data_IF_187435970542
#
_entry.id   IF_187435970542
#
_cell.length_a   1.000
_cell.length_b   1.000
_cell.length_c   1.000
_cell.angle_alpha   90.00
_cell.angle_beta   90.00
_cell.angle_gamma   90.00
#
_symmetry.space_group_name_H-M   'P 1'
#
loop_
_entity.id
_entity.type
_entity.pdbx_description
1 polymer ?
#
# COMPACT_ATOMS: atom_id res chain seq x y z
N UNK A 1 -49.63 -1.36 31.11
CA UNK A 1 -49.78 0.28 30.73
C UNK A 1 -48.17 0.32 30.68
N UNK A 2 -47.50 0.83 29.23
CA UNK A 2 -45.68 0.92 29.23
C UNK A 2 -46.03 2.45 29.00
N UNK A 3 -45.49 3.44 29.88
CA UNK A 3 -44.79 4.88 29.46
C UNK A 3 -43.79 4.73 28.48
N UNK A 4 -44.06 5.58 27.19
CA UNK A 4 -43.71 6.08 26.38
C UNK A 4 -42.58 7.07 26.51
N UNK A 5 -41.18 7.64 26.86
CA UNK A 5 -40.69 8.93 27.05
C UNK A 5 -39.76 8.81 25.33
N UNK A 6 -40.33 10.04 25.24
CA UNK A 6 -39.20 10.81 24.04
C UNK A 6 -38.51 11.44 24.47
N UNK A 7 -36.87 11.22 24.74
CA UNK A 7 -35.80 11.99 24.69
C UNK A 7 -35.48 13.43 23.42
N UNK A 8 -35.63 14.09 23.31
CA UNK A 8 -34.85 14.92 22.15
C UNK A 8 -33.70 15.58 22.23
N UNK A 9 -32.79 15.12 21.58
CA UNK A 9 -31.57 16.16 21.33
C UNK A 9 -31.61 16.94 20.01
N UNK A 10 -30.99 17.78 20.72
CA UNK A 10 -30.54 19.52 20.34
C UNK A 10 -29.48 18.82 19.18
N UNK A 11 -29.00 18.34 17.70
CA UNK A 11 -27.70 18.93 17.35
C UNK A 11 -27.54 19.99 16.62
N UNK A 12 -26.61 20.76 16.14
CA UNK A 12 -26.09 21.85 15.55
C UNK A 12 -25.36 21.42 14.17
N UNK A 13 -25.85 21.79 13.28
CA UNK A 13 -25.35 21.12 11.81
C UNK A 13 -24.13 21.98 11.07
N UNK A 14 -23.69 23.21 12.08
CA UNK A 14 -22.81 23.80 11.49
C UNK A 14 -22.70 25.13 10.63
N UNK A 15 -24.34 25.40 10.82
CA UNK A 15 -25.14 26.52 9.37
C UNK A 15 -25.90 27.18 10.79
N UNK A 16 -25.69 27.21 11.81
CA UNK A 16 -26.53 28.06 12.94
C UNK A 16 -28.20 27.86 12.93
N UNK A 17 -28.59 26.77 12.06
CA UNK A 17 -30.04 25.88 12.47
C UNK A 17 -30.04 24.65 13.56
N UNK A 18 -30.67 24.81 14.54
CA UNK A 18 -30.82 23.72 15.58
C UNK A 18 -32.07 22.56 14.38
N UNK A 19 -31.74 21.56 14.66
CA UNK A 19 -32.57 20.25 14.38
C UNK A 19 -32.74 19.65 15.52
N UNK A 20 -34.42 19.05 15.92
CA UNK A 20 -34.34 18.13 17.24
C UNK A 20 -34.56 16.80 16.25
N UNK A 21 -33.64 15.79 16.95
CA UNK A 21 -34.11 14.47 16.52
C UNK A 21 -34.62 13.29 17.79
N UNK A 22 -35.82 12.43 17.64
CA UNK A 22 -36.37 12.20 18.75
C UNK A 22 -35.54 10.44 18.52
N UNK A 23 -35.22 10.34 20.00
CA UNK A 23 -34.42 8.82 20.02
C UNK A 23 -35.80 8.13 21.22
N UNK A 24 -36.34 6.87 19.95
CA UNK A 24 -37.13 6.23 21.33
C UNK A 24 -36.20 5.17 21.96
N UNK A 25 -36.39 5.31 23.63
CA UNK A 25 -35.60 4.59 24.53
C UNK A 25 -36.58 3.45 25.14
N UNK A 26 -36.25 2.44 24.69
CA UNK A 26 -36.78 1.25 24.74
C UNK A 26 -36.42 0.58 26.67
N UNK A 27 -36.74 1.36 27.88
CA UNK A 27 -36.89 0.66 29.26
C UNK A 27 -36.38 -0.57 29.64
N UNK A 28 -35.82 -1.60 29.86
CA UNK A 28 -35.97 -2.87 30.07
C UNK A 28 -34.38 -3.27 30.95
N UNK A 29 -34.22 -3.28 31.96
CA UNK A 29 -33.40 -4.41 32.76
C UNK A 29 -31.43 -4.76 32.36
N UNK A 30 -31.14 -3.47 33.36
CA UNK A 30 -29.38 -4.04 33.58
C UNK A 30 -28.90 -4.77 32.51
N UNK A 31 -28.25 -4.54 31.45
CA UNK A 31 -26.73 -4.72 31.24
C UNK A 31 -25.91 -3.80 31.18
N UNK A 32 -24.57 -4.12 31.91
CA UNK A 32 -23.35 -3.11 32.04
C UNK A 32 -22.67 -2.77 30.52
N UNK A 33 -23.50 -2.38 29.69
CA UNK A 33 -22.50 -2.07 28.32
C UNK A 33 -21.47 -1.29 28.83
N UNK A 34 -19.82 -2.51 28.71
CA UNK A 34 -18.60 -1.84 28.49
C UNK A 34 -18.94 -1.13 27.37
N UNK A 35 -19.02 0.54 27.07
CA UNK A 35 -18.92 1.07 26.14
C UNK A 35 -16.65 1.02 26.28
N UNK A 36 -16.39 0.10 25.79
CA UNK A 36 -15.16 0.24 25.15
C UNK A 36 -15.28 1.61 23.94
N UNK A 37 -14.80 2.84 24.91
CA UNK A 37 -14.45 3.98 24.25
C UNK A 37 -13.66 3.59 23.02
N UNK A 38 -13.47 3.14 22.34
CA UNK A 38 -12.67 3.38 20.61
C UNK A 38 -12.48 4.54 20.98
N UNK A 39 -11.33 5.30 21.42
CA UNK A 39 -10.48 6.74 20.98
C UNK A 39 -10.77 6.67 19.52
N UNK A 40 -10.97 8.05 19.18
CA UNK A 40 -11.01 8.52 17.70
C UNK A 40 -8.99 8.40 17.68
N UNK A 41 -8.50 7.85 16.85
CA UNK A 41 -6.91 7.76 16.62
C UNK A 41 -7.30 8.68 15.47
N UNK A 42 -7.09 10.45 15.94
CA UNK A 42 -7.02 11.66 15.52
C UNK A 42 -5.54 11.41 14.62
N UNK A 43 -5.64 11.17 13.45
CA UNK A 43 -4.76 11.20 12.46
C UNK A 43 -4.34 12.79 11.90
N UNK A 44 -5.10 13.89 12.93
CA UNK A 44 -5.18 15.33 12.02
C UNK A 44 -3.65 16.29 12.74
N UNK A 45 -2.61 15.09 13.38
CA UNK A 45 -1.80 15.74 13.27
C UNK A 45 -0.50 15.69 12.55
N UNK A 46 0.55 16.42 12.40
CA UNK A 46 1.05 16.64 11.24
C UNK A 46 2.36 15.30 11.19
N UNK A 47 2.26 14.99 9.97
CA UNK A 47 2.96 13.63 9.86
C UNK A 47 4.15 13.60 10.22
N UNK A 48 4.70 12.39 11.22
CA UNK A 48 5.74 12.11 11.69
C UNK A 48 7.30 11.93 10.96
N UNK A 49 8.03 13.12 11.35
CA UNK A 49 9.11 13.18 10.44
C UNK A 49 10.46 11.49 10.21
N UNK A 50 11.17 11.77 9.40
CA UNK A 50 12.29 10.45 9.13
C UNK A 50 12.43 9.68 10.93
N UNK A 51 13.01 10.76 11.47
CA UNK A 51 13.36 10.65 12.47
C UNK A 51 12.26 9.84 13.85
N UNK A 52 11.14 10.52 13.94
CA UNK A 52 10.10 9.87 14.74
C UNK A 52 9.32 8.68 14.04
N UNK A 53 9.80 8.39 12.88
CA UNK A 53 9.35 6.84 12.33
C UNK A 53 9.55 5.66 12.92
N UNK A 54 10.39 5.43 13.21
CA UNK A 54 11.34 4.17 13.87
C UNK A 54 13.30 4.04 13.76
N UNK A 55 13.45 3.20 14.27
CA UNK A 55 14.66 2.75 13.79
C UNK A 55 14.84 2.16 12.29
N UNK A 56 15.69 2.59 12.12
CA UNK A 56 16.71 2.44 10.51
C UNK A 56 17.55 1.28 11.16
N UNK A 57 17.52 0.46 9.81
CA UNK A 57 19.05 -0.87 9.62
C UNK A 57 18.73 -1.55 7.87
N UNK A 58 19.52 -2.19 7.98
CA UNK A 58 20.03 -2.90 7.13
C UNK A 58 19.49 -4.49 7.07
N UNK A 59 19.11 -5.10 5.92
CA UNK A 59 19.31 -6.70 5.77
C UNK A 59 19.31 -6.89 4.83
N UNK A 60 20.68 -8.04 4.83
CA UNK A 60 21.15 -8.41 3.27
C UNK A 60 20.55 -9.43 2.36
N UNK A 61 20.71 -9.20 1.31
CA UNK A 61 19.60 -9.80 0.60
C UNK A 61 20.88 -9.59 -0.75
N UNK A 62 21.83 -11.38 -0.43
CA UNK A 62 22.29 -11.95 -1.24
C UNK A 62 23.36 -10.78 -1.43
N UNK A 63 24.26 -9.93 -1.98
CA UNK A 63 25.07 -9.05 -2.21
C UNK A 63 24.29 -7.57 -1.93
N UNK A 64 23.07 -7.67 -2.25
CA UNK A 64 22.33 -6.28 -1.84
C UNK A 64 22.01 -6.00 -0.34
N UNK A 65 22.44 -4.84 0.15
CA UNK A 65 21.62 -4.30 1.42
C UNK A 65 20.33 -3.68 1.25
N UNK A 66 19.11 -3.96 1.43
CA UNK A 66 17.70 -3.40 1.49
C UNK A 66 18.13 -2.41 2.90
N UNK A 67 17.67 -1.28 2.90
CA UNK A 67 17.23 -0.58 4.01
C UNK A 67 16.21 -0.79 4.63
N UNK A 68 15.79 -0.38 5.23
CA UNK A 68 14.92 -0.39 6.36
C UNK A 68 14.58 0.45 7.28
N UNK A 69 13.37 0.90 7.52
CA UNK A 69 12.55 1.66 9.20
C UNK A 69 11.65 0.72 9.63
N UNK A 70 12.15 0.04 10.78
CA UNK A 70 11.17 -0.48 11.97
C UNK A 70 10.87 -0.04 13.60
N UNK A 71 9.28 -0.43 13.72
CA UNK A 71 9.02 0.58 14.86
C UNK A 71 7.88 -0.90 15.19
N UNK A 72 7.64 -0.88 16.53
CA UNK A 72 7.21 -1.86 17.57
C UNK A 72 7.38 -2.83 17.42
N UNK A 73 6.24 -4.07 18.05
CA UNK A 73 6.99 -5.79 18.60
C UNK A 73 5.61 -6.06 17.99
N UNK A 74 5.64 -7.74 17.59
CA UNK A 74 5.08 -8.71 17.30
C UNK A 74 4.65 -9.59 16.30
N UNK A 75 3.90 -9.63 15.91
CA UNK A 75 3.75 -10.44 14.20
C UNK A 75 4.15 -9.41 13.20
N UNK A 76 5.20 -9.94 12.38
CA UNK A 76 5.78 -8.99 11.61
C UNK A 76 5.11 -8.51 10.02
N UNK A 77 4.95 -7.36 10.28
CA UNK A 77 4.23 -6.51 9.05
C UNK A 77 5.56 -6.22 7.86
N UNK A 78 5.68 -5.90 7.27
CA UNK A 78 6.68 -5.78 5.55
C UNK A 78 5.74 -4.98 4.76
N UNK A 79 6.01 -3.50 4.71
CA UNK A 79 5.61 -2.46 3.78
C UNK A 79 6.60 -2.45 2.85
N UNK A 80 6.00 -2.64 1.53
CA UNK A 80 6.70 -2.07 0.16
C UNK A 80 6.07 -1.19 -0.40
N UNK A 81 6.99 -0.03 -0.89
CA UNK A 81 6.13 1.19 -1.61
C UNK A 81 6.46 0.83 -3.56
N UNK A 82 5.96 1.42 -3.68
CA UNK A 82 5.96 1.89 -5.42
C UNK A 82 7.02 2.57 -5.99
N UNK A 83 6.52 3.35 -7.10
CA UNK A 83 7.42 4.29 -7.88
C UNK A 83 6.54 5.36 -8.10
N UNK A 84 6.75 6.81 -7.79
CA UNK A 84 7.92 7.39 -7.16
C UNK A 84 7.94 7.45 -6.01
N UNK A 85 8.52 6.56 -5.26
CA UNK A 85 8.40 6.47 -3.76
C UNK A 85 9.41 5.71 -2.79
N UNK A 86 9.40 5.98 -1.58
CA UNK A 86 10.12 5.18 -0.56
C UNK A 86 9.81 4.75 0.96
N UNK A 87 9.98 3.93 1.56
CA UNK A 87 9.49 3.82 2.86
C UNK A 87 8.98 5.16 3.81
N UNK A 88 9.35 5.97 3.36
CA UNK A 88 8.63 7.09 4.01
C UNK A 88 7.00 7.18 3.83
N UNK A 89 6.31 7.17 2.71
CA UNK A 89 5.02 6.65 2.04
C UNK A 89 4.36 5.95 3.27
N UNK A 90 4.65 5.38 4.06
CA UNK A 90 4.26 4.45 5.09
C UNK A 90 4.01 5.18 6.40
N UNK A 91 4.89 6.66 6.78
CA UNK A 91 4.70 7.19 7.80
C UNK A 91 3.33 7.31 8.42
N UNK A 92 1.91 7.90 7.70
CA UNK A 92 0.73 7.51 8.79
C UNK A 92 0.59 6.35 8.80
N UNK A 93 0.80 5.27 8.83
CA UNK A 93 -0.07 3.74 8.85
C UNK A 93 1.13 3.12 10.11
N UNK A 94 2.38 3.00 10.02
CA UNK A 94 3.58 2.86 10.84
C UNK A 94 2.91 2.80 12.17
N UNK A 95 2.82 4.25 12.53
CA UNK A 95 2.31 4.13 14.35
C UNK A 95 1.25 3.93 14.60
N UNK A 96 0.18 3.50 13.75
CA UNK A 96 -0.94 2.24 14.64
C UNK A 96 -0.75 1.10 14.45
N UNK A 97 0.01 0.87 13.43
CA UNK A 97 -0.08 -0.54 12.82
C UNK A 97 1.34 -1.16 13.83
N UNK A 98 2.12 -0.30 14.62
CA UNK A 98 3.14 -0.22 15.36
C UNK A 98 2.57 -0.50 17.08
N UNK A 99 1.06 -0.42 16.91
CA UNK A 99 0.88 -1.01 18.40
C UNK A 99 0.30 -2.19 18.58
N UNK A 100 0.71 -2.95 17.86
CA UNK A 100 0.09 -4.51 17.53
C UNK A 100 1.21 -5.23 16.81
N UNK A 101 1.98 -4.84 16.34
CA UNK A 101 2.69 -5.86 14.95
C UNK A 101 4.05 -4.85 15.01
N UNK A 102 5.35 -5.30 14.97
CA UNK A 102 6.77 -5.47 13.84
C UNK A 102 6.39 -4.78 12.63
N UNK A 103 6.62 -3.89 12.69
CA UNK A 103 6.40 -2.88 10.96
C UNK A 103 8.14 -2.72 10.60
N UNK A 104 7.74 -3.01 9.57
CA UNK A 104 9.13 -2.92 8.54
C UNK A 104 8.51 -2.32 7.14
N UNK A 105 9.03 -1.28 7.08
CA UNK A 105 8.77 -0.42 6.06
C UNK A 105 10.24 -0.37 5.04
N UNK A 106 10.22 -1.03 4.14
CA UNK A 106 11.67 -1.40 3.18
C UNK A 106 11.39 -0.18 2.18
N UNK A 107 12.88 0.15 1.71
CA UNK A 107 13.33 0.61 0.26
C UNK A 107 13.56 -0.43 -1.04
N UNK A 108 13.16 -0.71 -1.64
CA UNK A 108 12.98 -1.52 -2.24
C UNK A 108 14.71 -1.07 -3.18
N UNK A 109 15.30 -2.30 -3.98
CA UNK A 109 16.79 -1.99 -4.28
C UNK A 109 16.47 -0.51 -5.70
N UNK A 110 17.80 0.19 -5.81
CA UNK A 110 17.75 0.94 -6.74
C UNK A 110 17.23 2.48 -5.89
N UNK A 111 15.90 2.37 -4.55
CA UNK A 111 15.59 3.63 -4.20
C UNK A 111 16.36 3.83 -2.49
N UNK A 112 16.30 4.98 -2.40
CA UNK A 112 16.80 5.95 -1.39
C UNK A 112 18.22 5.23 -0.80
N UNK A 113 18.18 4.42 0.44
CA UNK A 113 19.36 3.65 0.96
C UNK A 113 19.57 2.68 0.96
N UNK A 114 18.97 1.79 -0.46
CA UNK A 114 19.23 0.68 -0.23
C UNK A 114 19.84 0.59 -1.61
N UNK A 115 21.24 -0.59 -1.63
CA UNK A 115 21.71 -0.76 -2.72
C UNK A 115 21.49 -0.45 -4.08
N UNK A 116 21.96 0.11 -5.21
CA UNK A 116 21.39 0.30 -6.34
C UNK A 116 22.62 -0.74 -7.33
N UNK A 117 22.23 -1.80 -7.47
CA UNK A 117 23.22 -2.70 -8.78
C UNK A 117 22.87 -2.12 -9.72
N UNK A 118 23.78 -2.30 -10.75
CA UNK A 118 23.85 -2.08 -12.11
C UNK A 118 23.28 -2.72 -12.78
N UNK A 119 22.63 -2.99 -13.96
CA UNK A 119 22.21 -3.91 -14.87
C UNK A 119 20.40 -4.39 -14.92
N UNK A 120 19.46 -4.44 -15.63
CA UNK A 120 18.30 -4.31 -16.09
C UNK A 120 17.69 -5.49 -14.94
N UNK A 121 18.53 -6.90 -15.53
CA UNK A 121 18.80 -8.33 -15.17
C UNK A 121 18.48 -7.69 -13.28
N UNK A 122 19.19 -7.26 -12.52
CA UNK A 122 19.31 -6.82 -11.06
C UNK A 122 17.65 -6.86 -10.53
N UNK A 123 17.14 -6.52 -11.09
CA UNK A 123 15.67 -6.19 -10.78
C UNK A 123 14.55 -6.96 -11.54
N UNK A 124 15.01 -7.82 -11.76
CA UNK A 124 14.10 -8.81 -11.87
C UNK A 124 13.09 -9.45 -11.06
N UNK A 125 11.89 -9.53 -11.31
CA UNK A 125 10.54 -10.19 -10.12
C UNK A 125 11.29 -11.02 -9.14
N UNK A 126 11.64 -11.88 -9.55
CA UNK A 126 12.75 -12.68 -8.79
C UNK A 126 13.45 -12.17 -7.91
N UNK A 127 14.26 -11.62 -8.00
CA UNK A 127 15.05 -10.40 -7.32
C UNK A 127 14.37 -9.78 -6.40
N UNK A 128 13.67 -8.95 -6.64
CA UNK A 128 12.81 -8.09 -5.84
C UNK A 128 11.84 -8.76 -4.70
N UNK A 129 11.25 -10.17 -5.71
CA UNK A 129 10.74 -11.07 -4.30
C UNK A 129 11.42 -11.47 -2.94
N UNK A 130 12.93 -11.59 -3.94
CA UNK A 130 14.07 -12.25 -2.98
C UNK A 130 14.10 -11.26 -2.12
N UNK A 131 14.46 -10.12 -2.07
CA UNK A 131 14.56 -8.72 -1.13
C UNK A 131 13.68 -9.09 0.50
N UNK A 132 12.71 -9.44 -0.41
CA UNK A 132 11.38 -9.29 0.94
C UNK A 132 11.60 -10.77 1.27
N UNK A 133 11.94 -11.73 1.11
CA UNK A 133 12.24 -12.85 1.73
C UNK A 133 13.37 -12.68 2.67
N UNK A 134 14.39 -12.25 2.07
CA UNK A 134 15.75 -12.22 2.90
C UNK A 134 15.26 -11.05 4.09
N UNK A 135 14.74 -9.79 3.84
CA UNK A 135 13.36 -9.03 5.04
C UNK A 135 13.31 -9.84 6.19
N UNK A 136 12.04 -10.48 5.80
CA UNK A 136 11.59 -11.24 6.79
C UNK A 136 12.65 -12.57 7.31
N UNK A 137 13.68 -12.72 6.78
CA UNK A 137 13.80 -13.57 7.66
C UNK A 137 15.46 -13.20 8.47
N UNK A 138 15.93 -11.73 7.96
CA UNK A 138 16.28 -10.77 9.07
C UNK A 138 15.89 -9.94 10.48
N UNK A 139 14.63 -10.25 10.15
CA UNK A 139 13.97 -10.34 11.54
C UNK A 139 13.64 -12.10 12.32
N UNK A 140 14.17 -13.16 11.69
CA UNK A 140 14.49 -14.39 12.07
C UNK A 140 12.89 -14.54 12.76
N UNK A 141 12.19 -14.27 11.08
CA UNK A 141 10.51 -15.35 11.21
C UNK A 141 10.65 -15.78 10.17
N UNK A 142 9.14 -16.56 9.90
CA UNK A 142 9.13 -17.80 8.97
C UNK A 142 8.08 -16.82 8.00
N UNK A 143 7.28 -16.53 8.53
CA UNK A 143 6.28 -15.76 7.67
C UNK A 143 5.94 -14.14 8.08
N UNK A 144 5.21 -13.77 7.01
CA UNK A 144 4.79 -11.74 7.37
C UNK A 144 3.21 -11.69 6.59
N UNK A 145 2.72 -10.59 7.16
CA UNK A 145 1.91 -10.13 6.51
C UNK A 145 2.51 -9.08 5.43
N UNK A 146 2.47 -9.20 4.13
CA UNK A 146 3.17 -8.43 3.29
C UNK A 146 2.27 -7.41 2.34
N UNK A 147 2.60 -6.11 2.47
CA UNK A 147 1.93 -5.26 2.42
C UNK A 147 2.43 -4.42 1.06
N UNK A 148 1.81 -4.14 0.11
CA UNK A 148 2.18 -3.30 -1.27
C UNK A 148 1.33 -2.07 -1.98
N UNK A 149 2.52 -1.36 -2.44
CA UNK A 149 1.72 -0.02 -3.09
C UNK A 149 2.57 -0.20 -4.55
N UNK A 150 1.72 -0.18 -5.17
CA UNK A 150 2.29 0.00 -6.84
C UNK A 150 3.31 -1.01 -7.17
N UNK A 151 4.76 -0.77 -7.65
CA UNK A 151 5.17 -1.94 -7.71
C UNK A 151 5.42 -2.62 -6.60
N UNK A 152 5.75 -2.04 -5.51
CA UNK A 152 5.42 -2.82 -3.93
C UNK A 152 4.57 -3.57 -3.89
N UNK A 153 3.06 -3.37 -4.49
CA UNK A 153 2.06 -4.44 -4.58
C UNK A 153 2.12 -5.30 -5.53
N UNK A 154 2.91 -5.35 -7.03
CA UNK A 154 3.63 -6.12 -7.94
C UNK A 154 4.69 -7.15 -7.50
N UNK A 155 5.44 -6.80 -6.57
CA UNK A 155 6.26 -7.57 -5.73
C UNK A 155 5.34 -8.47 -4.46
N UNK A 156 4.78 -7.78 -4.13
CA UNK A 156 3.71 -8.52 -2.86
C UNK A 156 2.91 -9.65 -3.35
N UNK A 157 1.86 -9.22 -4.43
CA UNK A 157 1.72 -10.31 -5.30
C UNK A 157 2.63 -11.40 -6.29
N UNK A 158 3.22 -11.05 -6.56
CA UNK A 158 4.41 -12.00 -6.88
C UNK A 158 5.15 -13.38 -5.46
N UNK A 159 5.05 -12.94 -4.59
CA UNK A 159 5.98 -13.03 -3.12
C UNK A 159 4.83 -13.90 -2.71
N UNK A 160 3.52 -13.38 -2.50
CA UNK A 160 2.23 -14.33 -1.84
C UNK A 160 1.86 -15.50 -3.13
N UNK A 161 2.21 -15.37 -3.98
CA UNK A 161 2.02 -16.62 -5.12
C UNK A 161 3.47 -18.00 -5.18
N UNK A 162 4.38 -16.86 -5.32
CA UNK A 162 5.79 -18.01 -5.18
C UNK A 162 6.32 -18.57 -3.60
N UNK A 163 5.86 -18.16 -2.56
CA UNK A 163 6.36 -17.64 -1.28
C UNK A 163 4.78 -18.28 -0.65
N UNK A 164 4.33 -19.00 -0.82
CA UNK A 164 2.67 -18.92 0.07
C UNK A 164 2.88 -19.56 1.87
N UNK A 165 3.89 -20.37 1.85
CA UNK A 165 4.48 -20.57 3.08
C UNK A 165 4.71 -19.35 4.32
N UNK A 166 5.59 -18.33 3.22
CA UNK A 166 5.85 -17.21 3.88
C UNK A 166 4.99 -15.93 4.08
N UNK A 167 4.11 -16.19 3.57
CA UNK A 167 2.51 -15.37 3.36
C UNK A 167 1.81 -15.84 4.30
N UNK A 168 1.81 -14.89 5.48
CA UNK A 168 0.58 -14.99 6.38
C UNK A 168 -0.48 -14.42 5.91
N UNK A 169 -0.51 -13.20 5.21
CA UNK A 169 -1.70 -12.17 4.80
C UNK A 169 -1.27 -11.31 3.68
N UNK A 170 -2.29 -10.56 2.75
CA UNK A 170 -1.49 -10.16 2.02
C UNK A 170 -2.50 -9.04 2.01
N UNK A 171 -1.85 -8.11 1.88
CA UNK A 171 -2.30 -6.08 1.77
C UNK A 171 -2.15 -5.35 0.42
N UNK A 172 -2.84 -5.27 -0.31
CA UNK A 172 -2.63 -4.72 -1.53
C UNK A 172 -3.06 -3.03 -1.66
N UNK A 173 -2.37 -1.87 -2.28
CA UNK A 173 -2.72 -0.34 -2.35
C UNK A 173 -2.52 -0.49 -4.14
N UNK A 174 -4.09 0.27 -4.76
CA UNK A 174 -2.86 0.82 -5.78
C UNK A 174 -2.57 -0.05 -6.60
N UNK A 175 -2.67 -1.59 -6.59
CA UNK A 175 -2.54 -2.37 -7.70
C UNK A 175 -3.12 -3.65 -8.15
N UNK A 176 -3.75 -3.69 -8.93
CA UNK A 176 -4.84 -5.28 -9.17
C UNK A 176 -4.13 -6.36 -9.36
N UNK A 177 -4.71 -7.46 -9.36
CA UNK A 177 -3.81 -8.58 -9.93
C UNK A 177 -3.23 -8.79 -11.26
N UNK A 178 -2.05 -8.89 -11.39
CA UNK A 178 -1.12 -8.90 -12.74
C UNK A 178 -2.09 -9.60 -13.69
N UNK A 179 -3.10 -10.26 -13.59
CA UNK A 179 -3.75 -11.03 -14.70
C UNK A 179 -4.69 -10.02 -15.15
N UNK A 180 -5.82 -9.28 -14.07
CA UNK A 180 -6.12 -8.14 -14.41
C UNK A 180 -5.81 -7.03 -14.69
N UNK A 181 -4.41 -6.54 -14.34
CA UNK A 181 -3.88 -5.57 -15.29
C UNK A 181 -3.99 -5.57 -16.90
N UNK A 182 -2.71 -7.17 -16.95
CA UNK A 182 -2.45 -7.61 -18.36
C UNK A 182 -4.06 -8.12 -19.41
N UNK A 183 -5.12 -8.40 -18.50
CA UNK A 183 -6.50 -8.28 -19.31
C UNK A 183 -6.67 -6.92 -19.49
N UNK A 184 -6.71 -5.85 -18.87
CA UNK A 184 -7.39 -4.29 -19.15
C UNK A 184 -5.66 -4.10 -20.05
N UNK A 185 -4.70 -4.37 -19.94
CA UNK A 185 -3.87 -3.51 -20.66
C UNK A 185 -3.57 -4.57 -22.45
N UNK A 186 -4.65 -5.33 -22.40
CA UNK A 186 -4.82 -6.35 -23.76
C UNK A 186 -6.32 -6.08 -24.74
N UNK A 187 -7.28 -5.43 -23.45
CA UNK A 187 -8.86 -4.55 -23.65
C UNK A 187 -9.11 -3.61 -23.54
N UNK A 188 -8.62 -2.96 -23.11
CA UNK A 188 -8.98 -1.76 -22.51
C UNK A 188 -7.97 -0.73 -23.23
N UNK A 189 -8.87 0.04 -24.01
CA UNK A 189 -7.83 1.38 -24.48
C UNK A 189 -7.48 2.34 -23.79
N UNK A 190 -8.19 2.54 -22.91
CA UNK A 190 -8.27 3.96 -22.12
C UNK A 190 -6.79 3.57 -21.33
N UNK A 191 -6.52 2.26 -20.93
CA UNK A 191 -6.00 1.67 -19.72
C UNK A 191 -4.24 1.85 -20.71
N UNK A 192 -4.42 1.29 -22.02
CA UNK A 192 -3.09 1.32 -23.08
C UNK A 192 -2.86 2.76 -23.41
N UNK A 193 -3.68 3.57 -23.07
CA UNK A 193 -3.52 5.34 -23.73
C UNK A 193 -2.56 5.82 -22.11
N UNK A 194 -3.48 5.57 -20.90
CA UNK A 194 -3.04 5.95 -19.43
C UNK A 194 -1.53 5.37 -19.17
N UNK A 195 -1.14 4.06 -19.54
CA UNK A 195 0.07 3.33 -19.52
C UNK A 195 0.64 3.78 -20.39
N UNK A 196 1.20 5.07 -21.51
CA UNK A 196 2.13 5.40 -22.15
C UNK A 196 2.93 5.94 -21.02
N UNK A 197 3.41 5.93 -20.22
CA UNK A 197 4.03 6.71 -18.92
C UNK A 197 5.36 5.57 -18.88
N UNK A 198 4.69 3.70 -18.51
CA UNK A 198 5.32 2.59 -18.37
C UNK A 198 6.12 2.62 -19.84
N UNK A 199 5.51 2.56 -20.75
CA UNK A 199 6.63 2.46 -21.93
C UNK A 199 7.24 3.67 -22.71
N UNK A 200 7.58 4.48 -22.09
CA UNK A 200 8.48 5.67 -22.09
C UNK A 200 9.39 5.68 -21.11
N UNK A 201 9.66 5.03 -19.75
CA UNK A 201 10.15 4.51 -18.57
C UNK A 201 10.68 3.21 -19.39
N UNK A 202 10.73 2.70 -20.21
CA UNK A 202 11.50 1.45 -21.07
C UNK A 202 12.52 1.79 -21.90
N UNK A 203 12.54 2.85 -22.26
CA UNK A 203 13.15 3.49 -23.45
C UNK A 203 14.39 3.96 -23.27
N UNK A 204 16.08 3.44 -23.83
CA UNK A 204 17.20 4.02 -24.20
C UNK A 204 16.66 5.53 -23.25
N UNK A 205 18.03 5.92 -22.43
CA UNK A 205 18.00 7.13 -21.93
C UNK A 205 16.64 8.44 -21.03
N UNK A 206 15.63 7.41 -20.62
CA UNK A 206 14.43 8.10 -19.75
C UNK A 206 14.72 8.25 -18.61
N UNK A 207 15.87 7.60 -18.11
CA UNK A 207 16.57 8.15 -16.80
C UNK A 207 16.77 9.42 -16.39
N UNK A 208 17.56 9.92 -17.94
CA UNK A 208 18.10 11.01 -17.97
C UNK A 208 17.14 12.84 -17.99
N UNK A 209 15.61 12.14 -18.47
CA UNK A 209 14.59 12.76 -18.59
C UNK A 209 14.04 13.26 -16.92
N UNK A 210 14.29 12.41 -16.10
CA UNK A 210 14.00 12.43 -14.26
C UNK A 210 14.72 13.69 -13.67
N UNK A 211 14.06 14.32 -12.67
CA UNK A 211 14.67 14.91 -11.48
C UNK A 211 14.26 14.63 -10.44
N UNK A 212 14.73 14.55 -9.47
CA UNK A 212 14.27 14.40 -7.92
C UNK A 212 12.94 15.08 -7.68
N UNK A 213 12.88 16.76 -7.73
CA UNK A 213 11.94 17.23 -7.58
C UNK A 213 10.28 17.65 -8.74
N UNK A 214 10.83 16.78 -9.80
CA UNK A 214 9.92 16.22 -10.72
C UNK A 214 8.84 15.22 -10.05
N UNK A 215 10.30 14.17 -9.96
CA UNK A 215 9.63 12.69 -8.85
C UNK A 215 8.73 13.10 -8.18
N UNK A 216 9.06 13.97 -7.04
CA UNK A 216 8.09 14.64 -5.83
C UNK A 216 6.94 15.41 -6.38
N UNK A 217 6.87 15.89 -7.13
CA UNK A 217 5.71 16.70 -7.61
C UNK A 217 3.96 16.46 -7.14
N UNK A 218 3.92 15.00 -6.67
CA UNK A 218 2.53 14.58 -6.37
C UNK A 218 2.67 14.64 -4.79
N UNK A 219 3.92 14.85 -4.06
CA UNK A 219 3.40 15.10 -2.96
C UNK A 219 2.98 16.35 -2.25
N UNK A 220 2.26 16.32 -1.34
CA UNK A 220 1.04 17.75 -1.38
C UNK A 220 1.67 18.72 0.04
N UNK A 221 2.20 17.51 0.65
CA UNK A 221 2.54 17.97 2.01
C UNK A 221 4.17 19.06 1.56
N UNK A 222 4.92 20.09 2.25
CA UNK A 222 5.77 20.80 1.44
C UNK A 222 7.08 20.28 2.65
N UNK A 223 6.74 19.71 4.08
CA UNK A 223 7.69 19.03 4.70
C UNK A 223 8.23 17.70 4.35
N UNK A 224 6.84 16.77 3.97
CA UNK A 224 7.39 15.64 3.15
C UNK A 224 7.38 15.52 2.07
N UNK A 225 7.57 16.51 0.96
CA UNK A 225 8.06 16.81 -0.14
C UNK A 225 9.71 17.04 -0.02
N UNK A 226 10.39 17.58 1.04
CA UNK A 226 11.90 17.95 1.11
C UNK A 226 12.20 16.59 1.24
N UNK A 227 11.98 15.98 2.00
CA UNK A 227 12.44 14.55 2.14
C UNK A 227 12.48 13.30 1.06
N UNK A 228 11.42 13.54 0.26
CA UNK A 228 10.96 13.11 -0.85
C UNK A 228 11.88 13.33 -2.03
N UNK A 229 12.47 14.70 -2.19
CA UNK A 229 13.61 15.06 -3.31
C UNK A 229 14.84 14.53 -2.45
N UNK A 230 15.51 15.30 -1.41
CA UNK A 230 16.23 14.10 -1.01
C UNK A 230 16.37 12.58 -0.99
N UNK A 231 15.42 11.91 -0.71
CA UNK A 231 15.67 10.45 -1.08
C UNK A 231 15.42 9.94 -2.29
N UNK A 232 14.89 10.69 -3.27
CA UNK A 232 15.18 10.73 -5.10
C UNK A 232 16.64 10.95 -5.14
N UNK A 233 17.52 11.59 -4.89
CA UNK A 233 18.65 12.21 -4.93
C UNK A 233 19.58 11.72 -4.63
N UNK A 234 19.09 10.68 -3.63
CA UNK A 234 20.13 9.64 -3.12
C UNK A 234 19.70 8.37 -4.18
N UNK A 235 19.00 8.25 -4.71
CA UNK A 235 18.33 6.80 -5.19
C UNK A 235 18.69 6.91 -7.15
N UNK A 236 18.61 5.95 -7.75
CA UNK A 236 18.83 5.65 -9.20
C UNK A 236 17.70 5.81 -9.85
N UNK A 237 18.09 6.39 -10.32
CA UNK A 237 16.88 6.63 -11.58
C UNK A 237 16.82 6.07 -12.41
N UNK A 238 17.65 5.07 -13.08
CA UNK A 238 18.09 4.07 -13.77
C UNK A 238 17.77 2.46 -13.17
N UNK A 239 17.93 2.16 -12.19
CA UNK A 239 17.76 1.60 -11.08
C UNK A 239 16.11 1.72 -10.76
N UNK A 240 15.35 2.93 -10.80
CA UNK A 240 14.04 3.08 -10.25
C UNK A 240 13.54 2.89 -11.71
N UNK A 241 14.24 2.65 -12.74
CA UNK A 241 12.68 2.45 -14.06
C UNK A 241 13.26 1.08 -14.72
N UNK A 242 14.03 0.20 -14.15
CA UNK A 242 14.52 -0.97 -14.07
C UNK A 242 13.44 -2.21 -13.96
N UNK A 243 12.84 -1.88 -12.91
CA UNK A 243 11.23 -2.04 -12.91
C UNK A 243 10.40 -2.23 -13.76
N UNK A 244 10.45 -1.45 -14.87
CA UNK A 244 9.20 -0.99 -15.56
C UNK A 244 10.42 -1.65 -16.78
N UNK A 245 11.68 -2.24 -16.95
CA UNK A 245 12.35 -2.43 -18.00
C UNK A 245 12.47 -4.26 -17.99
N UNK A 246 12.40 -4.50 -16.65
CA UNK A 246 12.34 -5.57 -16.20
C UNK A 246 11.09 -6.42 -16.20
N UNK A 247 10.19 -5.94 -16.01
CA UNK A 247 8.94 -6.58 -15.44
C UNK A 247 7.73 -5.99 -16.41
N UNK A 248 7.62 -4.70 -16.61
CA UNK A 248 6.56 -4.11 -16.96
C UNK A 248 6.09 -4.92 -18.59
N UNK A 249 5.04 -5.47 -18.87
CA UNK A 249 4.64 -6.03 -20.46
C UNK A 249 4.95 -4.86 -21.25
N UNK A 250 5.01 -6.04 -22.38
CA UNK A 250 5.35 -4.68 -24.00
C UNK A 250 4.45 -4.75 -24.99
N UNK A 251 3.97 -3.63 -25.70
CA UNK A 251 3.32 -4.19 -26.97
C UNK A 251 3.90 -5.25 -27.51
N UNK A 252 3.16 -6.34 -28.45
CA UNK A 252 1.72 -5.98 -27.99
C UNK A 252 0.60 -7.02 -27.40
N UNK A 253 0.21 -6.31 -26.21
CA UNK A 253 -0.34 -7.12 -25.13
C UNK A 253 -1.61 -7.74 -25.37
N UNK A 254 -1.18 -9.15 -24.76
CA UNK A 254 -2.06 -9.98 -24.90
C UNK A 254 -2.76 -10.98 -23.91
N UNK A 255 -4.04 -11.10 -23.94
CA UNK A 255 -4.51 -11.57 -22.86
C UNK A 255 -3.26 -12.77 -21.94
N UNK A 256 -3.29 -13.18 -20.63
CA UNK A 256 -2.82 -14.03 -19.77
C UNK A 256 -3.43 -15.89 -20.41
N UNK A 257 -2.10 -15.87 -20.61
CA UNK A 257 -1.97 -17.15 -21.14
C UNK A 257 -2.62 -18.66 -20.21
N UNK A 258 -2.25 -18.42 -18.93
CA UNK A 258 -2.44 -19.10 -17.77
C UNK A 258 -3.03 -18.20 -16.50
N UNK A 259 -3.82 -18.81 -15.78
CA UNK A 259 -4.36 -17.99 -14.57
C UNK A 259 -3.03 -17.86 -13.30
N UNK A 260 -1.73 -18.63 -13.81
CA UNK A 260 -0.65 -18.88 -13.13
C UNK A 260 -0.86 -19.49 -11.32
N UNK A 261 -0.14 -19.36 -10.58
CA UNK A 261 -0.73 -20.03 -9.02
C UNK A 261 -1.70 -19.09 -8.39
N UNK A 262 -2.61 -19.60 -7.43
CA UNK A 262 -3.48 -18.65 -6.80
C UNK A 262 -2.90 -18.41 -5.70
N UNK A 263 -3.01 -17.19 -4.84
CA UNK A 263 -2.69 -16.63 -3.81
C UNK A 263 -3.56 -17.52 -3.06
N UNK A 264 -2.85 -17.90 -1.58
CA UNK A 264 -3.38 -18.78 -0.36
C UNK A 264 -3.02 -18.25 0.40
N UNK A 265 -3.41 -17.52 0.81
CA UNK A 265 -3.76 -16.33 1.95
C UNK A 265 -4.86 -15.14 1.81
N UNK A 266 -5.73 -14.80 2.73
CA UNK A 266 -6.40 -13.93 2.72
C UNK A 266 -5.68 -12.55 2.08
N UNK A 267 -6.81 -11.88 1.48
CA UNK A 267 -6.08 -11.11 0.73
C UNK A 267 -7.19 -9.35 1.04
N UNK A 268 -6.37 -8.48 1.46
CA UNK A 268 -7.17 -6.63 1.40
C UNK A 268 -6.98 -6.28 0.58
N UNK A 269 -7.32 -5.80 -0.30
CA UNK A 269 -7.36 -4.70 -1.34
C UNK A 269 -7.97 -3.79 -1.00
N UNK A 270 -7.39 -1.91 -1.47
CA UNK A 270 -7.86 -0.65 -1.15
C UNK A 270 -7.11 -0.13 -2.44
N UNK A 271 -8.27 0.75 -3.49
CA UNK A 271 -8.15 1.16 -4.44
C UNK A 271 -9.02 2.37 -4.40
N UNK A 272 -7.88 3.23 -4.92
CA UNK A 272 -8.54 4.60 -5.17
C UNK A 272 -9.43 4.86 -6.58
N UNK A 273 -10.30 5.20 -6.41
CA UNK A 273 -11.28 4.97 -7.77
C UNK A 273 -10.91 5.96 -8.93
N UNK A 274 -10.10 7.36 -8.16
CA UNK A 274 -9.34 8.22 -9.51
C UNK A 274 -8.05 8.07 -9.98
N UNK A 275 -7.52 7.07 -9.77
CA UNK A 275 -6.35 6.51 -10.06
C UNK A 275 -6.05 6.07 -11.93
N UNK A 276 -5.92 7.21 -12.44
CA UNK A 276 -5.43 6.88 -13.66
C UNK A 276 -4.52 6.46 -14.05
N UNK A 277 -3.42 5.85 -13.32
CA UNK A 277 -2.27 4.42 -14.08
C UNK A 277 -3.36 3.18 -13.98
N UNK A 278 -3.48 3.28 -13.06
CA UNK A 278 -4.13 1.65 -13.28
C UNK A 278 -5.93 1.36 -12.30
N UNK A 279 -6.21 1.86 -14.25
CA UNK A 279 -8.21 1.90 -13.86
C UNK A 279 -8.53 0.53 -12.66
N UNK A 280 -9.68 1.31 -12.22
CA UNK A 280 -10.23 0.11 -11.70
C UNK A 280 -10.98 -1.22 -11.83
N UNK A 281 -10.82 -1.33 -13.25
CA UNK A 281 -11.62 -2.15 -14.23
C UNK A 281 -10.80 -3.24 -14.44
N UNK A 282 -9.28 -3.00 -13.50
CA UNK A 282 -8.56 -4.47 -13.33
C UNK A 282 -8.44 -4.86 -11.93
N UNK A 283 -9.22 -4.69 -11.49
CA UNK A 283 -9.93 -5.06 -10.23
C UNK A 283 -11.07 -6.46 -10.11
N UNK A 284 -11.77 -6.05 -11.57
CA UNK A 284 -12.66 -7.34 -11.88
C UNK A 284 -11.91 -8.56 -11.63
N UNK A 285 -12.82 -9.58 -11.17
CA UNK A 285 -12.60 -10.66 -11.38
C UNK A 285 -11.57 -11.05 -10.35
N UNK A 286 -10.90 -10.78 -9.55
CA UNK A 286 -9.88 -10.93 -8.83
C UNK A 286 -9.93 -11.90 -7.86
N UNK A 287 -10.97 -12.18 -7.27
CA UNK A 287 -11.86 -13.48 -6.67
C UNK A 287 -11.07 -14.75 -7.08
N UNK A 288 -10.71 -15.06 -8.56
CA UNK A 288 -10.46 -15.95 -9.49
C UNK A 288 -9.53 -16.45 -9.22
N UNK A 289 -8.61 -16.03 -8.63
CA UNK A 289 -7.07 -16.07 -8.49
C UNK A 289 -6.54 -16.46 -7.04
N UNK A 290 -7.63 -15.98 -6.15
CA UNK A 290 -7.41 -16.48 -4.61
C UNK A 290 -8.13 -17.82 -4.64
N UNK A 291 -7.73 -18.62 -3.66
CA UNK A 291 -8.10 -19.70 -2.63
C UNK A 291 -8.65 -18.96 -1.37
N UNK A 292 -8.68 -18.07 -0.42
CA UNK A 292 -8.86 -17.22 0.42
C UNK A 292 -9.56 -16.18 0.58
N UNK A 293 -10.41 -15.64 1.03
CA UNK A 293 -11.52 -14.45 1.49
C UNK A 293 -10.69 -13.03 0.68
N UNK A 294 -11.30 -12.45 -0.37
CA UNK A 294 -10.79 -11.24 -0.52
C UNK A 294 -11.78 -10.32 0.23
N UNK A 295 -10.97 -9.28 0.88
CA UNK A 295 -11.42 -7.80 1.13
C UNK A 295 -10.89 -6.63 0.24
N UNK A 296 -12.39 -6.63 -0.52
CA UNK A 296 -12.45 -5.16 -1.57
C UNK A 296 -12.73 -4.38 -1.12
N UNK A 297 -12.15 -2.76 -0.73
CA UNK A 297 -12.50 -1.26 -0.52
C UNK A 297 -12.45 -0.54 -1.36
N UNK A 298 -12.79 0.57 -2.20
CA UNK A 298 -12.89 1.23 -3.22
C UNK A 298 -12.79 1.92 -2.29
N UNK A 299 -12.26 3.89 -2.98
CA UNK A 299 -12.08 4.66 -2.14
C UNK A 299 -12.50 5.66 -3.06
N UNK A 300 -13.83 6.40 -3.77
CA UNK A 300 -14.04 7.26 -4.27
C UNK A 300 -13.43 8.77 -3.97
N UNK A 301 -12.80 9.41 -4.82
CA UNK A 301 -12.11 11.05 -4.74
C UNK A 301 -10.53 10.94 -4.20
N UNK A 302 -10.22 9.43 -3.82
CA UNK A 302 -8.49 9.24 -3.46
C UNK A 302 -8.01 8.79 -5.43
N UNK A 303 -6.58 9.01 -5.10
CA UNK A 303 -6.08 8.85 -6.74
C UNK A 303 -4.96 7.24 -6.17
N UNK A 304 -3.73 7.63 -6.90
CA UNK A 304 -2.87 6.57 -6.89
C UNK A 304 -2.40 6.54 -5.48
N UNK A 305 -2.09 7.12 -4.88
CA UNK A 305 -1.63 7.03 -3.54
C UNK A 305 -2.80 7.29 -2.08
N UNK A 306 -3.13 6.51 -1.96
CA UNK A 306 -4.63 6.22 -1.82
C UNK A 306 -3.91 5.84 -0.26
N UNK A 307 -2.85 5.52 0.58
CA UNK A 307 -2.04 5.42 1.89
C UNK A 307 -1.89 6.75 2.70
N UNK A 308 -2.11 8.04 1.08
CA UNK A 308 -1.49 9.18 1.34
C UNK A 308 -3.01 10.04 1.71
N UNK A 309 -3.60 9.82 0.33
CA UNK A 309 -5.38 10.89 -0.03
C UNK A 309 -6.47 10.31 1.15
N UNK A 310 -5.97 9.30 1.52
CA UNK A 310 -6.84 8.71 2.56
C UNK A 310 -6.69 7.83 3.63
N UNK A 311 -5.11 8.57 3.96
CA UNK A 311 -4.73 8.47 5.59
C UNK A 311 -5.04 7.14 6.60
N UNK A 312 -6.14 7.84 6.84
CA UNK A 312 -7.37 7.58 8.34
C UNK A 312 -7.87 6.41 7.87
N UNK A 313 -8.51 5.88 6.43
CA UNK A 313 -9.38 5.17 5.93
C UNK A 313 -8.44 4.27 6.06
N UNK A 314 -7.60 4.29 5.35
CA UNK A 314 -6.78 2.89 4.91
C UNK A 314 -6.08 2.39 6.07
N UNK A 315 -5.39 3.05 7.26
CA UNK A 315 -4.64 2.63 8.34
C UNK A 315 -6.04 1.99 9.29
N UNK A 316 -7.50 2.60 9.29
CA UNK A 316 -8.19 1.72 10.55
C UNK A 316 -8.35 0.72 9.64
N UNK A 317 -8.46 0.13 7.93
CA UNK A 317 -8.92 -0.43 7.54
C UNK A 317 -8.11 -1.65 7.66
N UNK A 318 -6.74 -1.66 7.55
CA UNK A 318 -5.49 -2.12 7.50
C UNK A 318 -5.68 -2.72 9.14
N UNK A 319 -5.46 -1.72 10.16
CA UNK A 319 -5.79 -2.28 11.49
C UNK A 319 -7.14 -3.05 11.75
N UNK A 320 -7.60 -2.83 11.42
CA UNK A 320 -9.19 -3.65 11.87
C UNK A 320 -9.43 -5.36 11.18
N UNK A 321 -8.46 -5.24 10.32
CA UNK A 321 -8.93 -6.56 8.87
C UNK A 321 -7.60 -6.98 9.52
N UNK A 322 -6.17 -6.55 10.32
CA UNK A 322 -4.98 -7.53 10.17
C UNK A 322 -5.40 -8.22 12.34
N UNK A 323 -6.20 -7.50 12.69
CA UNK A 323 -6.73 -7.54 14.32
C UNK A 323 -7.64 -9.11 14.03
N UNK A 324 -8.24 -9.29 12.81
CA UNK A 324 -9.28 -10.46 12.70
C UNK A 324 -8.38 -11.61 12.73
#
# INVERSE_FOLDING_TARGET
MVEFSLAWVACNDGTGRMKTVGIAVWGGWWWWAMFLAVAPVLADGPAPTEAESGTSGFAQSGEVKIHYVTRGQGPLVVLIHGFPDYWYTWRRQMPALSESFQVVAMDQRGFNRSDQPEGVEQYSMEKLVGDVRAVIRHFGQDKAVVVGHDWGGAVAWSFAMTHPEMTDRLVILNLPHPNGLQRELATNPEQQRNSAYARNFQKPGAASQLTAEGLARWVTDPAARTNYVEAFQRSSFEGMLNFYKANYPREPYTLPVSEGPKVKCPVLMIHGLNDRALLPGALNDTWKWLEKDLTLVTVPGADHWVQQDAADLVTRTMVAWLRR
#
